data_IF_558354337620
#
_entry.id   IF_558354337620
#
_cell.length_a   1.000
_cell.length_b   1.000
_cell.length_c   1.000
_cell.angle_alpha   90.00
_cell.angle_beta   90.00
_cell.angle_gamma   90.00
#
_symmetry.space_group_name_H-M   'P 1'
#
loop_
_entity.id
_entity.type
_entity.pdbx_description
1 polymer ?
#
# COMPACT_ATOMS: atom_id res chain seq x y z
N UNK A 1 -1.54 -22.12 -2.40
CA UNK A 1 -1.30 -20.67 -2.99
C UNK A 1 -0.39 -20.30 -2.98
N UNK A 2 0.30 -19.67 -3.89
CA UNK A 2 1.33 -19.04 -3.57
C UNK A 2 1.22 -17.57 -2.37
N UNK A 3 1.93 -17.19 -2.10
CA UNK A 3 1.67 -16.11 -1.18
C UNK A 3 2.19 -14.75 -2.22
N UNK A 4 1.23 -13.39 -1.64
CA UNK A 4 1.39 -12.51 -2.73
C UNK A 4 2.77 -11.98 -2.76
N UNK A 5 3.29 -12.06 -1.20
CA UNK A 5 4.70 -11.36 -1.15
C UNK A 5 5.54 -12.01 -2.23
N UNK A 6 5.48 -13.35 -2.20
CA UNK A 6 6.13 -14.14 -3.04
C UNK A 6 6.47 -13.79 -4.59
N UNK A 7 5.43 -12.64 -5.30
CA UNK A 7 5.34 -12.10 -6.46
C UNK A 7 5.59 -10.94 -6.48
N UNK A 8 5.91 -10.19 -5.21
CA UNK A 8 6.79 -8.71 -5.21
C UNK A 8 7.88 -8.91 -5.35
N UNK A 9 8.35 -7.99 -6.55
CA UNK A 9 10.06 -7.77 -6.36
C UNK A 9 10.84 -7.83 -4.92
N UNK A 10 12.11 -8.33 -5.12
CA UNK A 10 12.90 -9.08 -3.95
C UNK A 10 13.00 -7.77 -3.10
N UNK A 11 13.43 -6.37 -3.20
CA UNK A 11 13.18 -5.24 -2.36
C UNK A 11 12.08 -5.44 -1.50
N UNK A 12 10.53 -5.30 -2.18
CA UNK A 12 9.78 -5.25 -1.23
C UNK A 12 9.52 -6.76 0.18
N UNK A 13 9.85 -8.25 -0.91
CA UNK A 13 10.42 -9.24 0.39
C UNK A 13 11.29 -9.02 1.88
N UNK A 14 12.51 -8.18 1.39
CA UNK A 14 13.54 -7.89 2.26
C UNK A 14 13.01 -7.51 2.88
N UNK A 15 11.92 -6.51 2.93
CA UNK A 15 10.87 -5.50 3.96
C UNK A 15 10.43 -5.96 4.76
N UNK A 16 9.49 -7.18 4.07
CA UNK A 16 8.87 -8.26 5.34
C UNK A 16 9.30 -9.40 6.47
N UNK A 17 10.22 -9.07 5.84
CA UNK A 17 11.27 -10.26 6.52
C UNK A 17 12.20 -9.20 7.84
N UNK A 18 12.65 -8.16 7.46
CA UNK A 18 12.97 -7.25 8.19
C UNK A 18 12.10 -6.79 9.38
N UNK A 19 10.29 -6.62 9.13
CA UNK A 19 9.63 -6.43 9.56
C UNK A 19 9.28 -7.42 10.56
N UNK A 20 8.98 -8.80 10.14
CA UNK A 20 9.09 -9.78 11.43
C UNK A 20 10.23 -9.70 12.32
N UNK A 21 11.16 -9.10 12.19
CA UNK A 21 12.23 -9.30 13.43
C UNK A 21 12.31 -7.69 14.42
N UNK A 22 11.46 -6.87 13.94
CA UNK A 22 11.25 -4.71 14.60
C UNK A 22 10.01 -4.88 15.23
N UNK A 23 8.85 -5.48 14.69
CA UNK A 23 8.08 -5.51 15.51
C UNK A 23 6.83 -4.03 15.01
N UNK A 24 5.78 -3.68 15.53
CA UNK A 24 4.25 -2.97 15.00
C UNK A 24 4.29 -1.54 14.87
N UNK A 25 5.31 -0.36 15.48
CA UNK A 25 6.06 0.75 15.55
C UNK A 25 6.16 1.30 14.44
N UNK A 26 6.17 0.80 13.01
CA UNK A 26 7.06 1.32 12.02
C UNK A 26 6.37 2.53 11.18
N UNK A 27 4.82 2.71 11.30
CA UNK A 27 4.33 3.83 11.12
C UNK A 27 4.52 5.30 11.65
N UNK A 28 4.80 5.17 13.06
CA UNK A 28 5.07 6.38 13.86
C UNK A 28 6.26 6.77 13.74
N UNK A 29 7.23 5.91 13.39
CA UNK A 29 8.74 6.10 13.41
C UNK A 29 8.91 6.79 12.03
N UNK A 30 8.26 6.56 10.74
CA UNK A 30 8.24 6.85 9.25
C UNK A 30 7.50 8.54 9.44
N UNK A 31 6.54 8.30 10.55
CA UNK A 31 5.74 9.75 10.42
C UNK A 31 4.15 9.54 9.16
N UNK A 32 4.15 8.12 8.78
CA UNK A 32 3.22 7.93 8.19
C UNK A 32 1.94 7.26 8.72
N UNK A 33 0.43 7.69 8.10
CA UNK A 33 -0.30 6.34 8.19
C UNK A 33 -0.34 4.69 7.96
N UNK A 34 -0.45 4.14 8.88
CA UNK A 34 0.02 2.43 9.26
C UNK A 34 -0.54 1.78 7.93
N UNK A 35 -2.12 2.44 7.41
CA UNK A 35 -2.49 1.74 5.85
C UNK A 35 -1.59 1.89 5.12
N UNK A 36 -1.01 3.46 4.81
CA UNK A 36 0.00 3.87 3.51
C UNK A 36 1.19 2.79 4.20
N UNK A 37 1.78 3.01 5.38
CA UNK A 37 2.82 1.84 5.20
C UNK A 37 2.73 0.32 4.63
N UNK A 38 1.79 0.19 5.24
CA UNK A 38 1.35 -1.03 4.75
C UNK A 38 1.05 -1.50 3.05
N UNK A 39 0.74 -0.22 2.12
CA UNK A 39 0.48 0.04 0.99
C UNK A 39 1.83 -0.10 0.35
N UNK A 40 2.76 0.48 1.22
CA UNK A 40 4.07 0.73 0.59
C UNK A 40 4.93 -0.64 0.66
N UNK A 41 4.88 -1.61 1.83
CA UNK A 41 5.03 -3.05 1.65
C UNK A 41 5.00 -3.62 0.56
N UNK A 42 4.00 -3.19 0.15
CA UNK A 42 2.84 -4.13 -1.13
C UNK A 42 3.11 -3.35 -2.39
N UNK A 43 4.09 -2.57 -2.75
CA UNK A 43 4.66 -2.00 -3.64
C UNK A 43 3.20 -0.74 -4.19
N UNK A 44 2.59 -0.63 -3.54
CA UNK A 44 0.71 0.23 -3.69
C UNK A 44 1.58 1.65 -3.11
N UNK A 45 2.57 2.13 -3.10
CA UNK A 45 2.91 3.23 -2.60
C UNK A 45 4.21 3.67 -3.00
N UNK A 46 4.77 4.80 -3.20
CA UNK A 46 6.27 5.40 -3.27
C UNK A 46 6.48 5.86 -2.43
N UNK A 47 7.95 6.24 -1.87
CA UNK A 47 8.59 6.40 -0.92
C UNK A 47 9.41 7.79 -1.39
N UNK A 48 9.17 9.38 -0.43
CA UNK A 48 10.18 9.52 -0.80
C UNK A 48 11.99 9.15 -0.47
N UNK A 49 12.62 9.89 -0.68
CA UNK A 49 14.06 9.77 -0.25
C UNK A 49 14.32 9.76 1.17
N UNK A 50 13.91 10.71 1.71
CA UNK A 50 14.09 11.08 3.31
C UNK A 50 12.92 9.60 3.99
N UNK A 51 12.06 9.14 3.47
CA UNK A 51 11.15 8.01 4.20
C UNK A 51 12.17 6.52 4.07
N UNK A 52 12.69 6.42 2.70
CA UNK A 52 13.77 5.47 2.42
C UNK A 52 14.14 5.56 3.49
N UNK A 53 15.37 6.60 3.82
CA UNK A 53 16.49 6.62 4.59
C UNK A 53 15.58 6.44 6.52
N UNK A 54 14.39 6.54 6.44
CA UNK A 54 13.91 6.69 8.11
C UNK A 54 13.30 4.97 8.17
N UNK A 55 12.71 4.55 6.81
CA UNK A 55 12.55 2.89 7.01
C UNK A 55 13.80 2.42 6.68
N UNK A 56 14.74 2.61 6.43
CA UNK A 56 16.13 1.94 6.51
C UNK A 56 16.61 1.46 7.70
N UNK A 57 16.75 2.90 8.50
CA UNK A 57 17.26 2.93 9.54
C UNK A 57 16.53 2.08 10.64
N UNK A 58 14.80 2.57 10.51
CA UNK A 58 13.87 2.00 11.37
C UNK A 58 14.04 0.18 11.30
N UNK A 59 14.35 -0.60 10.15
CA UNK A 59 14.20 -1.70 9.94
C UNK A 59 15.48 -2.40 9.88
N UNK A 60 16.75 -1.53 10.56
CA UNK A 60 18.08 -2.06 10.20
C UNK A 60 18.36 -2.41 9.14
N UNK A 61 18.35 -2.20 8.03
CA UNK A 61 18.66 -2.92 6.69
C UNK A 61 19.70 -1.70 5.78
N UNK A 62 20.14 -1.87 4.69
CA UNK A 62 21.00 -0.90 3.92
C UNK A 62 20.15 0.20 3.18
N UNK A 63 20.42 0.90 3.20
CA UNK A 63 19.85 2.19 2.29
C UNK A 63 20.10 2.02 0.79
N UNK A 64 20.90 1.98 0.33
CA UNK A 64 21.69 1.91 -0.74
C UNK A 64 20.67 0.98 -2.05
N UNK A 65 20.51 -0.48 -1.43
CA UNK A 65 19.08 -0.97 -2.35
C UNK A 65 18.08 -0.33 -2.55
N UNK A 66 17.44 -0.18 -1.37
CA UNK A 66 16.50 0.51 -1.39
C UNK A 66 16.15 2.31 -2.43
N UNK A 67 17.08 3.02 -2.21
CA UNK A 67 17.36 4.04 -2.75
C UNK A 67 17.64 3.44 -4.56
N UNK A 68 18.12 2.55 -4.82
CA UNK A 68 18.60 2.24 -6.51
C UNK A 68 16.95 1.60 -6.99
N UNK A 69 15.77 0.77 -5.96
CA UNK A 69 14.43 0.36 -6.44
C UNK A 69 13.88 1.75 -6.65
N UNK A 70 13.67 2.35 -5.46
CA UNK A 70 12.76 3.69 -5.57
C UNK A 70 13.75 4.83 -6.24
N UNK A 71 14.41 4.81 -7.30
CA UNK A 71 14.95 5.66 -7.71
C UNK A 71 13.57 7.18 -8.52
N UNK A 72 14.28 7.96 -8.85
CA UNK A 72 13.72 9.43 -9.32
C UNK A 72 12.50 8.78 -10.49
N UNK A 73 12.90 7.83 -11.18
CA UNK A 73 11.71 7.28 -12.74
C UNK A 73 10.89 6.24 -12.39
N UNK A 74 11.05 5.46 -10.98
CA UNK A 74 10.25 4.62 -11.10
C UNK A 74 8.76 4.80 -10.31
N UNK A 75 7.96 4.32 -10.79
CA UNK A 75 6.76 4.02 -9.96
C UNK A 75 6.41 2.77 -10.18
N UNK A 76 4.85 3.01 -8.93
CA UNK A 76 4.63 1.72 -8.25
C UNK A 76 3.40 1.29 -9.22
N UNK A 77 3.34 -0.16 -9.76
CA UNK A 77 2.21 -0.52 -9.95
C UNK A 77 0.83 -1.00 -9.81
N UNK A 78 0.19 0.10 -9.34
CA UNK A 78 -1.22 -0.31 -8.55
C UNK A 78 -1.88 -0.81 -9.14
N UNK A 79 -2.96 -1.80 -8.41
CA UNK A 79 -3.80 -2.71 -8.17
C UNK A 79 -3.94 -3.52 -8.77
N UNK A 80 -2.45 -4.22 -9.16
CA UNK A 80 -2.17 -5.67 -9.77
C UNK A 80 -2.61 -6.84 -8.46
N UNK A 81 -2.96 -6.70 -7.20
CA UNK A 81 -2.66 -7.67 -6.69
C UNK A 81 -3.64 -8.58 -6.10
N UNK A 82 -4.56 -8.32 -6.69
CA UNK A 82 -5.55 -9.61 -6.22
C UNK A 82 -6.31 -9.82 -7.75
N UNK A 83 -6.70 -10.60 -8.20
CA UNK A 83 -7.41 -11.12 -9.44
C UNK A 83 -9.22 -10.64 -8.80
N UNK A 84 -9.33 -10.01 -9.57
CA UNK A 84 -10.94 -9.29 -9.84
C UNK A 84 -11.92 -10.47 -10.12
N UNK A 85 -13.07 -11.17 -9.28
CA UNK A 85 -13.31 -10.57 -7.98
C UNK A 85 -12.11 -10.92 -6.82
N UNK A 86 -12.02 -10.81 -5.88
CA UNK A 86 -11.03 -10.87 -5.17
C UNK A 86 -11.25 -12.05 -4.43
N UNK A 87 -10.36 -13.09 -4.06
CA UNK A 87 -10.34 -14.53 -3.23
C UNK A 87 -10.31 -14.12 -1.66
N UNK A 88 -9.55 -13.21 -1.39
CA UNK A 88 -9.61 -13.08 0.11
C UNK A 88 -10.99 -12.52 0.08
N UNK A 89 -11.21 -13.91 1.87
CA UNK A 89 -12.78 -13.32 2.23
C UNK A 89 -12.64 -12.00 3.20
N UNK A 90 -11.51 -11.42 3.30
CA UNK A 90 -11.58 -9.74 3.78
C UNK A 90 -11.70 -8.97 2.76
N UNK A 91 -11.02 -8.79 1.67
CA UNK A 91 -10.98 -8.42 0.79
C UNK A 91 -12.26 -8.30 -0.28
N UNK A 92 -12.80 -9.69 -0.20
CA UNK A 92 -14.20 -9.64 -0.70
C UNK A 92 -15.72 -9.31 -0.06
N UNK A 93 -15.29 -8.85 1.60
CA UNK A 93 -16.08 -8.35 2.27
C UNK A 93 -16.05 -6.46 1.86
N UNK A 94 -15.48 -6.33 1.53
CA UNK A 94 -14.81 -4.66 1.48
C UNK A 94 -15.31 -4.56 -0.10
N UNK A 95 -14.99 -5.28 -1.51
CA UNK A 95 -15.94 -5.30 -2.34
C UNK A 95 -17.06 -5.65 -2.77
N UNK A 96 -17.95 -6.26 -1.48
CA UNK A 96 -19.00 -6.27 -1.56
C UNK A 96 -19.52 -5.39 -1.20
N UNK A 97 -19.24 -4.50 -0.33
CA UNK A 97 -19.91 -3.24 0.24
C UNK A 97 -19.79 -1.98 -0.62
N UNK A 98 -18.57 -2.37 -1.78
CA UNK A 98 -19.15 -1.51 -2.86
C UNK A 98 -20.17 -1.68 -3.99
N UNK A 99 -20.30 -3.56 -3.58
CA UNK A 99 -21.89 -4.24 -4.68
C UNK A 99 -22.91 -3.70 -4.65
N UNK A 100 -23.11 -3.82 -2.83
CA UNK A 100 -24.23 -3.24 -2.61
C UNK A 100 -24.63 -1.49 -2.56
N UNK A 101 -23.43 -0.99 -1.44
CA UNK A 101 -23.88 0.30 -1.35
C UNK A 101 -23.23 1.40 -2.57
N UNK A 102 -22.05 0.83 -3.26
CA UNK A 102 -21.44 1.79 -4.52
C UNK A 102 -22.78 2.91 -5.04
N UNK A 103 -23.99 2.36 -5.19
CA UNK A 103 -24.75 3.46 -6.29
C UNK A 103 -25.55 4.53 -5.17
N UNK A 104 -25.66 3.97 -4.18
CA UNK A 104 -26.43 5.10 -2.65
C UNK A 104 -25.01 5.89 -2.40
N UNK A 105 -23.61 5.30 -1.99
CA UNK A 105 -22.83 6.04 -1.58
C UNK A 105 -22.60 7.83 -2.67
N UNK A 106 -22.83 6.71 -4.06
CA UNK A 106 -22.81 8.14 -5.30
C UNK A 106 -23.81 8.65 -5.28
N UNK A 107 -25.06 9.06 -5.19
CA UNK A 107 -26.05 9.19 -4.69
C UNK A 107 -25.71 10.41 -3.66
N UNK A 108 -25.91 10.19 -2.36
CA UNK A 108 -25.17 10.90 -1.49
C UNK A 108 -24.22 11.75 -1.58
N UNK A 109 -23.18 11.63 -2.91
CA UNK A 109 -22.41 12.69 -3.01
C UNK A 109 -22.97 13.85 -4.24
N UNK A 110 -23.37 12.64 -4.96
CA UNK A 110 -23.92 14.04 -6.11
C UNK A 110 -24.66 15.22 -5.16
N UNK A 111 -25.33 14.49 -4.52
CA UNK A 111 -26.54 15.57 -3.40
C UNK A 111 -25.61 16.37 -2.99
N UNK A 112 -24.44 16.23 -2.19
CA UNK A 112 -24.27 17.19 -1.59
C UNK A 112 -22.89 17.71 -2.04
N UNK A 113 -22.10 17.51 -3.55
CA UNK A 113 -21.18 17.71 -4.11
C UNK A 113 -21.27 18.10 -5.59
N UNK A 114 -22.54 18.04 -5.51
CA UNK A 114 -23.18 18.14 -7.57
C UNK A 114 -22.45 16.80 -8.09
N UNK A 115 -22.01 16.85 -9.65
CA UNK A 115 -21.37 16.32 -10.86
C UNK A 115 -19.97 16.20 -10.38
N UNK A 116 -19.60 15.06 -10.69
CA UNK A 116 -18.12 15.09 -10.07
C UNK A 116 -17.97 13.67 -9.47
N UNK A 117 -16.20 13.40 -9.18
CA UNK A 117 -16.08 11.85 -8.54
C UNK A 117 -15.36 12.03 -7.62
N UNK A 118 -15.01 11.46 -6.38
CA UNK A 118 -14.08 11.81 -5.46
C UNK A 118 -13.03 11.34 -5.84
N UNK A 119 -11.96 12.72 -5.47
CA UNK A 119 -10.50 12.02 -5.85
C UNK A 119 -10.15 11.71 -4.32
N UNK A 120 -9.39 11.16 -3.93
CA UNK A 120 -8.35 10.80 -3.03
C UNK A 120 -6.94 11.56 -3.14
N UNK A 121 -6.85 12.41 -2.34
CA UNK A 121 -6.01 13.11 -2.43
C UNK A 121 -4.23 12.71 -1.56
#
# INVERSE_FOLDING_TARGET
MTSVIQTLPQVHQSLFEAKKTKGETIAEKIGRDEVWVAALFYGQAKPTDEEVDKLARVLGIQAGPLHSHWHKHYFPERGQLTPMPPTDPTLYRLYEIIAVYGYAIKSCVHEKFGDGMYVLQ
#
